data_IF_649817868717
#
_entry.id   IF_649817868717
#
_cell.length_a   1.000
_cell.length_b   1.000
_cell.length_c   1.000
_cell.angle_alpha   90.00
_cell.angle_beta   90.00
_cell.angle_gamma   90.00
#
_symmetry.space_group_name_H-M   'P 1'
#
loop_
_entity.id
_entity.type
_entity.pdbx_description
1 polymer ?
#
# COMPACT_ATOMS: atom_id res chain seq x y z
N UNK A 1 -13.56 7.05 7.18
CA UNK A 1 -14.64 6.16 7.10
C UNK A 1 -13.82 4.96 6.67
N UNK A 2 -14.93 3.96 6.72
CA UNK A 2 -14.10 2.26 7.18
C UNK A 2 -15.33 1.56 5.97
N UNK A 3 -14.51 0.81 4.75
CA UNK A 3 -15.78 0.20 4.33
C UNK A 3 -14.96 -1.26 4.20
N UNK A 4 -15.86 -2.22 4.19
CA UNK A 4 -15.47 -3.66 3.48
C UNK A 4 -15.95 -3.98 2.45
N UNK A 5 -14.77 -4.05 1.17
CA UNK A 5 -15.15 -4.69 -0.27
C UNK A 5 -15.45 -6.07 -0.65
N UNK A 6 -13.84 -6.96 0.39
CA UNK A 6 -13.60 -8.15 0.24
C UNK A 6 -14.25 -9.28 1.46
N UNK A 7 -14.22 -10.19 1.38
CA UNK A 7 -14.04 -10.92 2.40
C UNK A 7 -12.65 -10.35 3.36
N UNK A 8 -12.97 -10.34 4.49
CA UNK A 8 -11.34 -10.03 5.58
C UNK A 8 -11.00 -8.85 4.90
N UNK A 9 -10.97 -7.80 3.94
CA UNK A 9 -10.64 -6.20 3.61
C UNK A 9 -11.29 -5.64 4.19
N UNK A 10 -10.43 -4.53 4.35
CA UNK A 10 -11.13 -3.01 4.69
C UNK A 10 -10.48 -2.02 3.67
N UNK A 11 -10.87 -0.56 3.86
CA UNK A 11 -10.92 0.19 2.82
C UNK A 11 -10.72 1.68 3.93
N UNK A 12 -10.13 2.16 3.80
CA UNK A 12 -10.11 3.40 4.18
C UNK A 12 -9.76 4.63 3.66
N UNK A 13 -10.73 5.71 3.67
CA UNK A 13 -10.85 6.75 2.71
C UNK A 13 -10.49 7.90 3.80
N UNK A 14 -9.52 9.10 2.95
CA UNK A 14 -9.60 10.35 3.14
C UNK A 14 -10.29 11.35 2.53
N UNK A 15 -11.21 12.43 2.66
CA UNK A 15 -12.27 13.31 1.96
C UNK A 15 -11.65 14.19 2.43
N UNK A 16 -12.03 15.38 1.54
CA UNK A 16 -11.90 16.93 1.53
C UNK A 16 -13.26 17.42 0.67
N UNK A 17 -13.87 18.09 1.29
CA UNK A 17 -14.67 19.04 0.71
C UNK A 17 -16.09 18.07 0.20
N UNK A 18 -15.89 16.63 1.06
CA UNK A 18 -16.75 16.00 0.79
C UNK A 18 -16.85 14.82 -0.22
N UNK A 19 -15.43 14.68 -1.05
CA UNK A 19 -14.97 14.25 -2.08
C UNK A 19 -14.29 13.40 -1.41
N UNK A 20 -13.40 11.79 -1.87
CA UNK A 20 -12.56 11.47 -1.42
C UNK A 20 -11.79 11.62 -2.45
N UNK A 21 -10.49 11.99 -1.88
CA UNK A 21 -9.33 12.31 -2.58
C UNK A 21 -8.23 11.36 -1.75
N UNK A 22 -8.69 9.95 -1.40
CA UNK A 22 -7.30 8.85 -1.11
C UNK A 22 -7.99 7.88 -0.42
N UNK A 23 -7.39 6.87 -1.02
CA UNK A 23 -7.84 5.29 -0.41
C UNK A 23 -6.94 4.31 0.06
N UNK A 24 -7.37 3.58 0.84
CA UNK A 24 -5.80 2.57 1.25
C UNK A 24 -6.50 1.59 1.66
N UNK A 25 -6.48 0.36 1.07
CA UNK A 25 -7.15 -1.02 0.96
C UNK A 25 -6.37 -2.01 1.73
N UNK A 26 -6.66 -2.73 2.67
CA UNK A 26 -5.97 -3.78 3.73
C UNK A 26 -6.46 -5.07 3.37
N UNK A 27 -6.07 -5.71 3.17
CA UNK A 27 -6.72 -7.15 3.49
C UNK A 27 -6.04 -8.30 4.74
N UNK A 28 -6.70 -8.94 5.46
CA UNK A 28 -5.71 -9.87 6.20
C UNK A 28 -5.60 -10.86 5.96
N UNK A 29 -4.55 -11.23 6.72
CA UNK A 29 -3.79 -12.64 6.11
C UNK A 29 -3.79 -13.72 6.81
N UNK A 30 -4.85 -13.37 7.84
CA UNK A 30 -4.65 -14.23 9.06
C UNK A 30 -3.59 -14.43 10.02
N UNK A 31 -3.39 -15.15 11.26
CA UNK A 31 -1.97 -15.34 12.18
C UNK A 31 -1.89 -13.44 12.31
N UNK A 32 -2.72 -12.33 12.72
CA UNK A 32 -2.61 -11.23 12.88
C UNK A 32 -1.74 -10.80 11.92
N UNK A 33 -1.24 -10.99 10.90
CA UNK A 33 -0.95 -10.21 9.92
C UNK A 33 -1.72 -9.77 8.87
N UNK A 34 -1.77 -8.40 8.15
CA UNK A 34 -2.79 -7.73 7.03
C UNK A 34 -1.87 -7.29 6.01
N UNK A 35 -2.41 -7.30 5.16
CA UNK A 35 -0.96 -7.06 3.97
C UNK A 35 -2.19 -5.44 3.32
N UNK A 36 -1.50 -4.68 2.92
CA UNK A 36 -1.67 -3.44 2.41
C UNK A 36 -1.58 -3.23 0.52
N UNK A 37 -2.81 -3.61 -0.15
CA UNK A 37 -3.03 -4.02 -0.94
C UNK A 37 -2.85 -3.23 -2.46
N UNK A 38 -3.36 -1.68 -1.95
CA UNK A 38 -3.23 -0.17 -2.80
C UNK A 38 -3.35 1.22 -1.49
N UNK A 39 -2.39 2.10 -1.91
CA UNK A 39 -2.46 3.19 -1.32
C UNK A 39 -2.72 4.25 -2.47
N UNK A 40 -3.17 5.28 -2.72
CA UNK A 40 -3.60 5.81 -3.90
C UNK A 40 -4.06 7.44 -2.98
N UNK A 41 -3.31 8.45 -3.67
CA UNK A 41 -3.92 9.80 -3.54
C UNK A 41 -4.35 10.66 -4.71
N UNK A 42 -5.50 11.06 -5.18
CA UNK A 42 -5.80 12.17 -6.28
C UNK A 42 -4.64 13.03 -6.42
N UNK A 43 -4.05 12.81 -7.81
CA UNK A 43 -3.03 13.32 -8.43
C UNK A 43 -2.99 14.99 -8.18
N UNK A 44 -4.05 15.95 -7.84
CA UNK A 44 -3.87 17.04 -7.09
C UNK A 44 -4.08 17.30 -5.56
N UNK A 45 -3.97 16.12 -4.68
CA UNK A 45 -3.88 15.93 -3.54
C UNK A 45 -2.55 15.51 -2.89
N UNK A 46 -1.28 14.90 -4.47
CA UNK A 46 -0.62 14.21 -3.80
C UNK A 46 0.77 14.53 -2.75
N UNK A 47 0.94 16.21 -3.06
CA UNK A 47 2.14 16.83 -2.50
C UNK A 47 1.46 17.62 -0.79
N UNK A 48 0.08 17.33 -0.38
CA UNK A 48 -0.64 17.37 1.00
C UNK A 48 -0.13 16.77 1.99
N UNK A 49 0.23 15.70 1.90
CA UNK A 49 0.82 14.94 3.13
C UNK A 49 -0.57 14.14 3.57
N UNK A 50 -1.44 13.28 2.60
CA UNK A 50 -2.53 12.53 2.96
C UNK A 50 -2.41 11.81 2.22
N UNK A 51 -1.25 11.31 1.90
CA UNK A 51 -0.82 9.64 1.86
C UNK A 51 -0.20 9.15 3.01
N UNK A 52 0.40 10.08 3.50
CA UNK A 52 1.08 9.66 4.71
C UNK A 52 -0.17 9.60 6.47
N UNK A 53 -1.22 11.04 6.47
CA UNK A 53 -2.23 10.74 7.27
C UNK A 53 -2.73 9.59 7.01
N UNK A 54 -3.21 8.96 6.07
CA UNK A 54 -4.08 7.85 5.72
C UNK A 54 -3.51 7.00 6.10
N UNK A 55 -2.33 6.45 5.38
CA UNK A 55 -1.49 5.49 6.01
C UNK A 55 -1.36 5.73 7.69
N UNK A 56 -0.86 6.68 8.30
CA UNK A 56 -0.82 6.24 9.53
C UNK A 56 -2.52 6.00 10.53
N UNK A 57 -3.31 6.44 9.72
CA UNK A 57 -4.72 5.57 10.26
C UNK A 57 -4.77 4.48 9.52
N UNK A 58 -4.60 4.29 9.18
CA UNK A 58 -4.80 2.81 8.54
C UNK A 58 -4.14 1.69 9.50
N UNK A 59 -2.50 2.07 10.01
CA UNK A 59 -1.81 1.61 10.97
C UNK A 59 -2.32 1.77 11.91
N UNK A 60 -3.15 2.77 12.68
CA UNK A 60 -3.47 2.58 13.90
C UNK A 60 -4.65 1.93 14.09
N UNK A 61 -5.82 2.00 13.11
CA UNK A 61 -7.08 1.15 12.95
C UNK A 61 -6.71 -0.41 13.19
N UNK A 62 -5.47 -1.02 12.35
CA UNK A 62 -4.99 -2.30 12.56
C UNK A 62 -4.51 -2.86 13.88
N UNK A 63 -3.84 -1.81 14.45
CA UNK A 63 -3.36 -1.87 15.98
C UNK A 63 -4.25 -2.03 16.73
N UNK A 64 -5.55 -1.53 16.66
CA UNK A 64 -7.03 -1.82 17.47
C UNK A 64 -7.55 -3.27 17.15
N UNK A 65 -7.57 -3.89 16.03
CA UNK A 65 -7.76 -4.69 15.63
C UNK A 65 -6.73 -6.67 16.30
N UNK A 66 -5.22 -5.91 16.68
CA UNK A 66 -5.14 -6.46 16.97
C UNK A 66 -3.90 -7.06 15.69
N UNK A 67 -3.64 -6.73 15.17
CA UNK A 67 -2.80 -6.80 13.97
C UNK A 67 -1.27 -6.50 14.58
N UNK A 68 -0.42 -7.70 14.58
CA UNK A 68 0.57 -7.39 14.71
C UNK A 68 1.97 -7.56 13.82
N UNK A 69 1.75 -7.58 12.29
CA UNK A 69 1.99 -7.42 11.50
C UNK A 69 2.03 -7.02 9.68
N UNK A 70 2.51 -6.19 9.12
CA UNK A 70 2.02 -5.29 8.29
C UNK A 70 3.04 -5.30 7.26
N UNK A 71 2.22 -6.06 5.66
CA UNK A 71 3.26 -6.13 4.58
C UNK A 71 2.58 -5.54 3.66
N UNK A 72 3.60 -5.49 2.52
CA UNK A 72 3.00 -4.35 1.29
C UNK A 72 4.39 -5.32 0.49
N UNK A 73 3.78 -4.96 -0.68
CA UNK A 73 4.91 -5.07 -1.72
C UNK A 73 5.03 -3.78 -2.50
N UNK A 74 6.45 -3.64 -3.03
CA UNK A 74 6.86 -2.57 -4.00
C UNK A 74 7.55 -3.18 -5.04
N UNK A 75 8.08 -1.85 -6.13
CA UNK A 75 9.18 -2.40 -7.00
C UNK A 75 10.60 -2.49 -6.38
N UNK A 76 11.63 -2.87 -6.43
CA UNK A 76 12.76 -2.92 -6.37
C UNK A 76 13.71 -1.63 -6.35
N UNK A 77 12.84 -0.91 -7.29
CA UNK A 77 13.09 0.67 -7.24
C UNK A 77 12.06 1.80 -7.19
N UNK A 78 12.21 2.87 -7.39
CA UNK A 78 11.83 3.78 -7.68
C UNK A 78 11.39 4.45 -6.17
N UNK A 79 10.24 5.55 -5.80
CA UNK A 79 10.35 6.73 -5.18
C UNK A 79 9.16 5.65 -4.12
N UNK A 80 8.21 4.92 -4.99
CA UNK A 80 7.51 4.12 -3.18
C UNK A 80 8.79 3.04 -2.53
N UNK A 81 9.29 2.98 -2.63
CA UNK A 81 10.50 1.58 -2.53
C UNK A 81 10.78 3.07 -0.90
N UNK A 82 11.38 3.92 -1.37
CA UNK A 82 12.24 4.94 -0.72
C UNK A 82 10.83 5.36 0.44
N UNK A 83 9.71 5.79 0.36
CA UNK A 83 8.52 6.40 0.89
C UNK A 83 8.33 5.38 1.56
N UNK A 84 8.04 4.25 1.73
CA UNK A 84 7.71 3.28 2.65
C UNK A 84 9.20 2.83 3.67
N UNK A 85 10.00 2.81 3.41
CA UNK A 85 11.57 2.75 4.05
C UNK A 85 11.47 3.84 4.97
N UNK A 86 11.22 5.03 4.62
CA UNK A 86 11.34 5.91 5.84
C UNK A 86 10.55 6.31 6.58
N UNK A 87 9.11 5.36 6.25
CA UNK A 87 8.07 5.21 7.37
C UNK A 87 8.20 3.78 8.29
N UNK A 88 9.70 3.22 7.91
CA UNK A 88 9.92 2.09 8.62
C UNK A 88 9.80 0.81 8.44
N UNK A 89 9.22 0.23 7.07
CA UNK A 89 9.14 -0.55 6.49
C UNK A 89 10.78 -1.00 6.01
N UNK A 90 10.91 -2.33 6.13
CA UNK A 90 11.88 -3.45 5.76
C UNK A 90 11.98 -4.13 4.69
N UNK A 91 12.91 -4.57 3.56
CA UNK A 91 12.68 -5.79 2.98
C UNK A 91 12.66 -6.97 3.91
N UNK A 92 11.27 -7.66 3.55
CA UNK A 92 12.07 -9.13 4.13
C UNK A 92 12.18 -10.15 2.84
N UNK A 93 11.67 -10.29 1.53
CA UNK A 93 11.83 -10.97 0.67
C UNK A 93 11.47 -10.45 -0.18
N UNK A 94 11.97 -11.57 -1.46
CA UNK A 94 12.04 -11.03 -2.99
C UNK A 94 11.08 -11.50 -4.08
N UNK A 95 10.15 -11.56 -4.49
CA UNK A 95 8.82 -12.52 -5.16
C UNK A 95 9.62 -11.97 -6.87
N UNK A 96 10.09 -13.05 -7.73
CA UNK A 96 10.94 -13.44 -8.32
C UNK A 96 9.62 -12.86 -9.74
N UNK A 97 9.71 -12.25 -10.80
CA UNK A 97 8.79 -12.53 -12.08
C UNK A 97 7.46 -11.60 -11.21
N UNK A 98 7.47 -10.92 -10.34
CA UNK A 98 5.67 -10.45 -10.20
C UNK A 98 5.58 -10.17 -11.03
N UNK A 99 6.04 -8.97 -11.40
CA UNK A 99 5.22 -7.57 -12.38
C UNK A 99 5.00 -8.52 -13.61
N UNK A 100 5.83 -9.23 -13.75
CA UNK A 100 6.04 -10.25 -15.52
C UNK A 100 4.77 -10.75 -15.52
N UNK A 101 4.67 -12.13 -14.61
CA UNK A 101 3.22 -12.94 -14.17
C UNK A 101 1.88 -12.72 -13.90
N UNK A 102 2.06 -11.14 -13.28
CA UNK A 102 0.84 -10.55 -12.78
C UNK A 102 0.32 -9.91 -13.74
N UNK A 103 0.87 -8.91 -14.46
CA UNK A 103 0.64 -7.90 -15.45
C UNK A 103 0.54 -8.13 -16.75
N UNK A 104 -0.59 -8.04 -17.80
CA UNK A 104 -0.81 -8.18 -18.92
C UNK A 104 0.78 -7.16 -19.68
N UNK A 105 0.72 -5.99 -19.40
CA UNK A 105 1.72 -4.74 -20.06
C UNK A 105 2.40 -4.71 -18.70
N UNK A 106 3.65 -4.30 -19.36
CA UNK A 106 5.40 -4.14 -18.95
C UNK A 106 4.87 -2.92 -18.12
N UNK A 107 5.19 -2.87 -17.15
CA UNK A 107 5.56 -1.34 -15.91
C UNK A 107 6.70 -1.39 -15.94
N UNK A 108 7.11 0.53 -16.48
CA UNK A 108 8.55 0.76 -16.26
C UNK A 108 8.56 2.04 -15.40
N UNK A 109 9.03 2.58 -14.62
CA UNK A 109 9.53 3.53 -13.91
C UNK A 109 10.89 4.01 -14.70
N UNK A 110 11.46 5.02 -15.06
CA UNK A 110 12.48 5.96 -15.11
C UNK A 110 13.29 5.16 -16.41
N UNK A 111 12.74 4.47 -17.33
CA UNK A 111 13.77 3.51 -18.30
C UNK A 111 13.31 2.08 -18.25
N UNK A 112 12.99 1.80 -16.78
CA UNK A 112 13.44 0.66 -16.52
C UNK A 112 12.27 -0.30 -16.14
N UNK A 113 12.28 -1.23 -16.44
CA UNK A 113 11.10 -1.86 -16.39
C UNK A 113 11.07 -2.49 -14.92
N UNK A 114 9.59 -3.19 -14.17
CA UNK A 114 9.39 -3.29 -12.77
C UNK A 114 9.16 -5.34 -12.95
N UNK A 115 10.29 -6.11 -12.74
CA UNK A 115 9.97 -7.25 -13.00
C UNK A 115 9.65 -8.21 -11.28
N UNK A 116 10.58 -7.99 -10.42
CA UNK A 116 10.13 -8.37 -9.37
C UNK A 116 9.72 -7.38 -8.35
N UNK A 117 9.37 -7.86 -7.04
CA UNK A 117 8.62 -7.51 -6.49
C UNK A 117 9.58 -7.63 -5.11
N UNK A 118 9.45 -6.23 -4.31
CA UNK A 118 10.24 -6.49 -2.95
C UNK A 118 8.97 -6.87 -2.01
N UNK A 119 8.92 -7.53 -1.25
CA UNK A 119 7.88 -7.57 -0.05
C UNK A 119 8.32 -7.28 1.79
N UNK A 120 8.05 -5.79 2.00
CA UNK A 120 7.85 -5.43 2.78
C UNK A 120 7.68 -5.75 4.52
#
# INVERSE_FOLDING_TARGET
>A
MIKSYLPNSWCYAAKSNDEIVGVCIVKSRGNETAEILNIAVDPNHQKAGIGTHLLSFALKKLIGKRIQRVELGTGTFGHQLAYYQRLGFRVESVVKNFFIENYEEPIFERGIQHKDMLKL
#
